data_IF_016580782417
#
_entry.id   IF_016580782417
#
_cell.length_a   1.000
_cell.length_b   1.000
_cell.length_c   1.000
_cell.angle_alpha   90.00
_cell.angle_beta   90.00
_cell.angle_gamma   90.00
#
_symmetry.space_group_name_H-M   'P 1'
#
loop_
_entity.id
_entity.type
_entity.pdbx_description
1 polymer ?
#
# COMPACT_ATOMS: atom_id res chain seq x y z
N UNK A 1 -8.35 -21.72 8.79
CA UNK A 1 -9.19 -20.41 7.98
C UNK A 1 -9.41 -20.96 6.88
N UNK A 2 -11.12 -21.11 6.25
CA UNK A 2 -11.22 -21.96 5.48
C UNK A 2 -11.49 -20.85 4.04
N UNK A 3 -10.71 -20.52 3.09
CA UNK A 3 -11.16 -19.54 2.35
C UNK A 3 -11.35 -19.91 0.82
N UNK A 4 -12.58 -19.79 0.48
CA UNK A 4 -12.68 -20.93 -0.48
C UNK A 4 -12.53 -19.65 -2.12
N UNK A 5 -12.04 -20.31 -2.92
CA UNK A 5 -11.71 -19.94 -4.40
C UNK A 5 -12.76 -20.13 -5.11
N UNK A 6 -12.99 -19.17 -6.44
CA UNK A 6 -13.42 -19.61 -7.47
C UNK A 6 -13.37 -20.23 -8.39
N UNK A 7 -13.88 -21.88 -9.08
CA UNK A 7 -12.87 -22.63 -9.84
C UNK A 7 -12.22 -22.06 -10.60
N UNK A 8 -11.39 -21.93 -11.57
CA UNK A 8 -10.44 -22.38 -12.65
C UNK A 8 -11.23 -22.72 -13.88
N UNK A 9 -11.23 -21.33 -15.12
CA UNK A 9 -11.98 -22.05 -16.24
C UNK A 9 -13.59 -22.38 -16.08
N UNK A 10 -13.93 -21.69 -15.00
CA UNK A 10 -15.19 -22.23 -14.59
C UNK A 10 -15.85 -20.16 -15.44
N UNK A 11 -17.04 -19.82 -15.50
CA UNK A 11 -17.46 -18.49 -15.53
C UNK A 11 -17.87 -17.77 -14.70
N UNK A 12 -16.92 -17.13 -14.52
CA UNK A 12 -17.73 -16.04 -12.86
C UNK A 12 -18.47 -15.00 -13.87
N UNK A 13 -19.48 -15.55 -13.62
CA UNK A 13 -20.38 -13.90 -14.30
C UNK A 13 -21.90 -13.73 -13.92
N UNK A 14 -21.78 -12.83 -12.54
CA UNK A 14 -22.84 -12.39 -11.89
C UNK A 14 -24.45 -11.58 -13.03
N UNK A 15 -23.51 -11.50 -14.40
CA UNK A 15 -24.68 -11.09 -15.44
C UNK A 15 -25.52 -12.05 -15.74
N UNK A 16 -24.65 -13.37 -16.38
CA UNK A 16 -25.20 -14.40 -16.84
C UNK A 16 -26.28 -15.62 -15.92
N UNK A 17 -25.28 -16.00 -14.49
CA UNK A 17 -25.68 -17.02 -14.07
C UNK A 17 -25.45 -16.35 -12.62
N UNK A 18 -26.08 -15.46 -12.16
CA UNK A 18 -26.09 -15.35 -10.44
C UNK A 18 -26.74 -16.57 -10.02
N UNK A 19 -27.55 -17.44 -10.35
CA UNK A 19 -28.10 -18.69 -9.22
C UNK A 19 -26.72 -19.44 -9.11
N UNK A 20 -25.61 -19.67 -9.54
CA UNK A 20 -24.48 -20.30 -9.68
C UNK A 20 -23.59 -20.00 -8.52
N UNK A 21 -23.61 -18.67 -8.95
CA UNK A 21 -22.67 -17.73 -7.42
C UNK A 21 -23.88 -17.96 -6.17
N UNK A 22 -24.48 -18.05 -6.02
CA UNK A 22 -25.75 -18.10 -5.08
C UNK A 22 -25.58 -19.88 -4.33
N UNK A 23 -25.56 -20.30 -4.93
CA UNK A 23 -25.05 -21.85 -4.80
C UNK A 23 -24.05 -22.22 -4.19
N UNK A 24 -23.16 -21.63 -4.71
CA UNK A 24 -21.32 -21.12 -4.33
C UNK A 24 -21.64 -20.78 -2.96
N UNK A 25 -22.23 -19.64 -3.01
CA UNK A 25 -22.24 -18.53 -1.19
C UNK A 25 -22.40 -19.89 -0.49
N UNK A 26 -24.28 -20.38 -0.90
CA UNK A 26 -24.55 -20.91 0.16
C UNK A 26 -23.63 -22.22 0.89
N UNK A 27 -22.92 -22.94 -0.11
CA UNK A 27 -22.09 -23.67 0.12
C UNK A 27 -21.43 -23.68 1.00
N UNK A 28 -20.64 -22.20 0.57
CA UNK A 28 -19.11 -21.77 1.47
C UNK A 28 -19.71 -21.60 2.99
N UNK A 29 -21.06 -21.01 2.90
CA UNK A 29 -21.52 -20.71 3.92
C UNK A 29 -22.03 -22.03 4.94
N UNK A 30 -22.31 -22.65 4.42
CA UNK A 30 -22.69 -24.10 5.33
C UNK A 30 -21.32 -24.81 5.58
N UNK A 31 -20.43 -24.60 4.83
CA UNK A 31 -18.93 -25.37 5.13
C UNK A 31 -18.04 -24.75 6.53
N UNK A 32 -18.36 -23.03 6.14
CA UNK A 32 -18.06 -22.43 7.37
C UNK A 32 -18.31 -22.83 8.91
N UNK A 33 -17.23 -22.84 9.37
CA UNK A 33 -17.28 -23.50 11.47
C UNK A 33 -17.90 -22.46 12.05
N UNK A 34 -19.50 -23.17 12.97
CA UNK A 34 -19.91 -22.27 13.91
C UNK A 34 -18.95 -21.34 14.54
N UNK A 35 -19.51 -19.98 14.68
CA UNK A 35 -18.75 -18.91 15.73
C UNK A 35 -19.08 -17.43 15.31
N UNK A 36 -17.78 -16.72 16.07
CA UNK A 36 -18.42 -15.57 15.76
C UNK A 36 -17.93 -14.66 14.33
N UNK A 37 -19.00 -14.58 13.91
CA UNK A 37 -17.69 -13.99 12.51
C UNK A 37 -19.04 -12.68 11.72
N UNK A 38 -18.43 -11.85 11.40
CA UNK A 38 -18.61 -10.55 10.90
C UNK A 38 -18.51 -10.81 9.61
N UNK A 39 -19.90 -11.01 9.09
CA UNK A 39 -20.00 -11.45 7.17
C UNK A 39 -20.28 -10.31 6.36
N UNK A 40 -18.99 -10.30 5.81
CA UNK A 40 -18.54 -9.41 4.51
C UNK A 40 -19.54 -9.53 2.71
N UNK A 41 -20.78 -8.83 2.96
CA UNK A 41 -21.65 -8.82 1.68
C UNK A 41 -20.20 -8.03 0.88
N UNK A 42 -20.28 -8.37 -0.91
CA UNK A 42 -20.54 -7.38 -1.72
C UNK A 42 -20.01 -8.55 -3.04
N UNK A 43 -20.08 -7.94 -4.06
CA UNK A 43 -19.78 -8.36 -5.46
C UNK A 43 -18.60 -7.35 -6.26
N UNK A 44 -17.15 -8.34 -6.44
CA UNK A 44 -16.18 -7.29 -7.27
C UNK A 44 -15.64 -8.87 -8.06
N UNK A 45 -14.63 -8.81 -9.16
CA UNK A 45 -14.27 -9.29 -10.10
C UNK A 45 -13.23 -10.41 -9.66
N UNK A 46 -13.55 -11.61 -10.31
CA UNK A 46 -12.52 -12.92 -10.20
C UNK A 46 -11.18 -12.67 -11.17
N UNK A 47 -10.44 -12.94 -9.64
CA UNK A 47 -9.00 -12.81 -10.00
C UNK A 47 -8.49 -11.87 -10.63
N UNK A 48 -8.89 -10.03 -10.54
CA UNK A 48 -8.96 -9.26 -11.16
C UNK A 48 -7.55 -8.45 -10.82
N UNK A 49 -7.22 -8.40 -9.59
CA UNK A 49 -6.49 -7.99 -8.47
C UNK A 49 -7.08 -6.45 -8.11
N UNK A 50 -8.33 -6.82 -7.15
CA UNK A 50 -9.27 -5.85 -6.76
C UNK A 50 -10.37 -4.80 -7.82
N UNK A 51 -10.24 -5.74 -9.19
CA UNK A 51 -11.26 -4.77 -9.70
C UNK A 51 -12.38 -5.32 -9.65
N UNK A 52 -13.90 -3.96 -9.74
CA UNK A 52 -15.24 -4.25 -10.43
C UNK A 52 -15.27 -5.36 -11.02
N UNK A 53 -16.61 -6.12 -10.91
CA UNK A 53 -17.15 -7.43 -11.74
C UNK A 53 -17.01 -7.17 -13.46
N UNK A 54 -17.32 -5.65 -13.90
CA UNK A 54 -17.46 -5.60 -14.92
C UNK A 54 -16.38 -5.73 -15.97
N UNK A 55 -14.69 -5.54 -14.95
CA UNK A 55 -13.32 -5.71 -15.77
C UNK A 55 -13.50 -7.44 -16.34
N UNK A 56 -13.96 -8.14 -15.43
CA UNK A 56 -13.71 -9.59 -15.94
C UNK A 56 -15.30 -10.47 -16.71
N UNK A 57 -16.35 -9.77 -15.94
CA UNK A 57 -17.53 -10.62 -16.72
C UNK A 57 -17.92 -9.77 -18.13
N UNK A 58 -17.62 -10.38 -19.27
CA UNK A 58 -18.13 -9.90 -20.93
C UNK A 58 -19.26 -9.68 -20.77
N UNK A 59 -20.29 -9.71 -19.75
CA UNK A 59 -21.90 -9.70 -20.34
C UNK A 59 -22.29 -8.72 -19.12
N UNK A 60 -21.05 -7.99 -18.67
CA UNK A 60 -22.10 -6.74 -17.63
C UNK A 60 -21.98 -5.63 -18.53
N UNK A 61 -23.66 -4.72 -18.03
CA UNK A 61 -23.76 -3.77 -18.41
C UNK A 61 -22.91 -2.79 -18.20
N UNK A 62 -23.06 -1.95 -19.72
CA UNK A 62 -22.43 -0.66 -20.01
C UNK A 62 -22.79 0.31 -19.00
N UNK A 63 -24.64 0.44 -18.50
CA UNK A 63 -24.97 1.36 -17.63
C UNK A 63 -24.67 1.43 -15.90
N UNK A 64 -24.06 2.06 -15.87
CA UNK A 64 -23.62 2.05 -14.24
C UNK A 64 -24.78 2.36 -12.97
N UNK A 65 -26.12 2.12 -13.34
CA UNK A 65 -27.34 1.92 -12.76
C UNK A 65 -27.76 0.12 -12.71
N UNK A 66 -27.93 -0.23 -13.95
CA UNK A 66 -27.52 -1.79 -14.05
C UNK A 66 -26.17 -2.50 -13.30
N UNK A 67 -25.39 -1.91 -13.27
CA UNK A 67 -24.14 -2.65 -12.49
C UNK A 67 -24.33 -2.66 -11.18
N UNK A 68 -25.14 -1.59 -10.40
CA UNK A 68 -25.54 -0.90 -9.07
C UNK A 68 -26.67 -1.92 -8.95
N UNK A 69 -27.73 -2.59 -9.99
CA UNK A 69 -28.79 -3.40 -9.58
C UNK A 69 -28.39 -4.77 -9.31
N UNK A 70 -27.45 -5.24 -10.22
CA UNK A 70 -26.77 -6.46 -10.33
C UNK A 70 -25.82 -6.89 -8.45
N UNK A 71 -25.00 -5.69 -8.14
CA UNK A 71 -24.66 -5.59 -6.99
C UNK A 71 -25.99 -5.73 -5.34
N UNK A 72 -26.98 -5.00 -5.96
CA UNK A 72 -27.94 -5.18 -4.98
C UNK A 72 -28.65 -6.25 -4.85
N UNK A 73 -28.81 -7.01 -5.44
CA UNK A 73 -29.35 -8.08 -5.85
C UNK A 73 -28.37 -9.40 -5.36
N UNK A 74 -26.92 -8.80 -5.51
CA UNK A 74 -26.22 -9.87 -4.73
C UNK A 74 -26.30 -9.60 -3.56
N UNK A 75 -26.09 -8.45 -3.08
CA UNK A 75 -26.01 -8.04 -1.40
C UNK A 75 -27.15 -9.05 -0.81
N UNK A 76 -28.68 -8.84 -1.21
CA UNK A 76 -29.58 -9.11 -0.91
C UNK A 76 -29.85 -10.64 -0.41
N UNK A 77 -29.50 -11.68 -2.00
CA UNK A 77 -29.73 -13.10 -1.56
C UNK A 77 -27.89 -13.32 -1.14
N UNK A 78 -26.94 -12.83 -0.30
CA UNK A 78 -25.84 -12.93 0.65
C UNK A 78 -26.50 -13.33 1.74
N UNK A 79 -27.04 -11.99 2.07
CA UNK A 79 -28.47 -11.96 3.54
C UNK A 79 -28.50 -13.02 3.75
N UNK A 80 -29.59 -13.14 2.71
CA UNK A 80 -31.00 -14.29 2.73
C UNK A 80 -30.36 -15.57 3.21
N UNK A 81 -29.03 -16.38 2.29
CA UNK A 81 -28.14 -17.54 2.72
C UNK A 81 -27.67 -17.50 3.65
N UNK A 82 -26.87 -16.35 4.37
CA UNK A 82 -26.97 -16.09 5.64
C UNK A 82 -27.66 -16.47 7.20
N UNK A 83 -28.75 -15.45 6.57
CA UNK A 83 -29.69 -15.98 7.73
C UNK A 83 -30.40 -17.19 7.64
N UNK A 84 -30.71 -17.31 6.48
CA UNK A 84 -31.40 -19.30 6.43
C UNK A 84 -30.37 -20.10 7.05
N UNK A 85 -29.07 -20.04 6.76
CA UNK A 85 -28.41 -21.18 7.35
C UNK A 85 -27.81 -20.83 8.89
N UNK A 86 -27.25 -19.65 9.49
CA UNK A 86 -26.90 -19.32 10.87
C UNK A 86 -28.09 -18.66 11.47
N UNK A 87 -29.08 -18.18 11.02
CA UNK A 87 -30.12 -17.87 12.23
C UNK A 87 -30.15 -16.20 11.86
N UNK A 88 -30.85 -15.77 12.14
CA UNK A 88 -31.42 -13.79 12.76
C UNK A 88 -29.99 -13.64 13.47
N UNK A 89 -29.97 -12.02 13.27
CA UNK A 89 -29.13 -11.20 14.28
C UNK A 89 -27.39 -11.29 13.69
N UNK A 90 -27.11 -11.70 12.01
CA UNK A 90 -25.77 -12.17 11.89
C UNK A 90 -25.76 -10.46 12.06
N UNK A 91 -24.14 -10.11 11.66
CA UNK A 91 -23.34 -8.95 11.62
C UNK A 91 -23.25 -8.54 10.52
N UNK A 92 -23.47 -7.85 9.55
CA UNK A 92 -23.36 -7.93 7.84
C UNK A 92 -22.09 -6.22 7.89
N UNK A 93 -21.48 -6.48 6.58
CA UNK A 93 -20.13 -5.38 6.17
C UNK A 93 -20.47 -4.97 4.99
N UNK A 94 -20.44 -3.76 4.54
CA UNK A 94 -20.08 -3.85 3.13
C UNK A 94 -18.69 -2.79 3.00
N UNK A 95 -17.52 -3.73 2.64
CA UNK A 95 -16.47 -2.08 2.23
C UNK A 95 -16.69 -1.67 0.62
N UNK A 96 -16.93 -0.20 0.51
CA UNK A 96 -17.10 0.71 -0.07
C UNK A 96 -15.56 0.96 -0.82
N UNK A 97 -14.81 -0.05 -1.08
CA UNK A 97 -13.84 0.27 -1.74
C UNK A 97 -13.27 0.43 -3.49
N UNK A 98 -12.98 1.66 -3.43
CA UNK A 98 -13.00 2.35 -4.79
C UNK A 98 -14.41 2.02 -5.68
N UNK A 99 -15.03 1.75 -6.60
CA UNK A 99 -16.06 1.56 -7.19
C UNK A 99 -17.42 1.71 -6.38
N UNK A 100 -17.23 1.20 -5.43
CA UNK A 100 -17.77 1.39 -4.15
C UNK A 100 -18.30 2.91 -3.29
N UNK A 101 -16.92 3.27 -3.61
CA UNK A 101 -17.32 4.46 -3.14
C UNK A 101 -17.77 5.72 -4.10
N UNK A 102 -17.66 5.38 -5.26
CA UNK A 102 -18.43 6.34 -6.83
C UNK A 102 -19.96 6.16 -6.74
N UNK A 103 -20.14 4.87 -6.57
CA UNK A 103 -21.80 4.22 -6.51
C UNK A 103 -22.42 5.11 -5.38
N UNK A 104 -21.78 4.84 -4.39
CA UNK A 104 -22.37 5.33 -3.04
C UNK A 104 -22.92 7.09 -3.15
N UNK A 105 -21.52 7.94 -3.56
CA UNK A 105 -21.32 8.94 -3.94
C UNK A 105 -22.36 9.62 -4.72
N UNK A 106 -22.18 8.72 -6.08
CA UNK A 106 -23.42 8.98 -6.86
C UNK A 106 -24.88 8.77 -6.46
N UNK A 107 -25.39 8.04 -5.67
CA UNK A 107 -26.85 7.60 -5.36
C UNK A 107 -27.06 6.20 -6.13
N UNK A 108 -26.27 5.58 -6.39
CA UNK A 108 -26.81 4.08 -7.58
C UNK A 108 -26.51 3.22 -6.74
N UNK A 109 -25.89 2.95 -6.04
CA UNK A 109 -26.15 1.67 -5.07
C UNK A 109 -26.80 1.60 -3.89
N UNK A 110 -27.89 0.94 -3.95
CA UNK A 110 -28.59 0.94 -2.62
C UNK A 110 -28.33 -0.11 -1.91
N UNK A 111 -28.01 0.04 -0.64
CA UNK A 111 -27.57 -0.49 0.44
C UNK A 111 -28.20 -1.10 0.92
N UNK A 112 -28.51 -2.99 1.33
CA UNK A 112 -29.74 -3.11 2.29
C UNK A 112 -29.81 -2.69 3.84
N UNK A 113 -31.07 -2.34 4.40
CA UNK A 113 -31.22 -2.17 5.76
C UNK A 113 -29.92 -2.98 6.56
N UNK A 114 -29.70 -2.63 7.94
CA UNK A 114 -28.89 -3.62 8.62
C UNK A 114 -27.39 -4.05 8.33
N UNK A 115 -27.33 -3.10 7.18
CA UNK A 115 -25.35 -3.53 6.51
C UNK A 115 -24.78 -2.32 6.98
N UNK A 116 -23.26 -1.91 8.00
CA UNK A 116 -22.78 -1.10 7.84
C UNK A 116 -21.86 -1.48 6.66
N UNK A 117 -22.09 0.47 6.59
CA UNK A 117 -20.50 0.61 5.42
C UNK A 117 -19.76 1.05 5.84
N UNK A 118 -18.35 0.56 5.33
CA UNK A 118 -17.29 0.65 5.83
C UNK A 118 -16.60 1.33 4.82
N UNK A 119 -16.00 2.23 5.04
CA UNK A 119 -15.20 3.34 4.78
C UNK A 119 -13.83 3.44 4.31
N UNK A 120 -13.21 3.35 3.37
CA UNK A 120 -12.20 2.81 3.04
C UNK A 120 -11.17 4.45 3.16
N UNK A 121 -10.25 4.63 3.62
CA UNK A 121 -9.39 5.61 3.41
C UNK A 121 -8.65 5.60 2.21
N UNK A 122 -7.69 6.59 1.71
CA UNK A 122 -6.94 6.65 0.37
C UNK A 122 -5.68 6.01 0.08
N UNK A 123 -5.24 5.35 1.17
CA UNK A 123 -4.48 4.14 1.03
C UNK A 123 -3.03 5.18 1.87
N UNK A 124 -3.40 6.46 2.23
CA UNK A 124 -2.21 7.45 2.72
C UNK A 124 -3.25 8.20 4.26
N UNK A 125 -4.30 7.45 4.69
CA UNK A 125 -4.70 7.17 5.91
C UNK A 125 -5.77 8.85 5.71
N UNK A 126 -6.24 8.95 4.76
CA UNK A 126 -7.59 9.79 4.83
C UNK A 126 -8.47 9.10 3.87
N UNK A 127 -9.81 9.61 4.93
CA UNK A 127 -10.54 8.88 4.35
C UNK A 127 -11.30 9.22 3.14
N UNK A 128 -12.28 8.25 2.33
CA UNK A 128 -12.68 8.36 1.00
C UNK A 128 -13.91 8.63 1.27
N UNK A 129 -15.23 9.10 2.49
CA UNK A 129 -16.40 9.57 2.50
C UNK A 129 -16.82 10.50 1.75
N UNK A 130 -16.23 11.09 1.65
CA UNK A 130 -16.84 12.75 1.09
C UNK A 130 -17.69 13.28 2.00
N UNK A 131 -17.51 13.18 3.49
CA UNK A 131 -18.11 13.52 4.59
C UNK A 131 -19.60 12.85 4.65
N UNK A 132 -19.98 11.77 4.34
CA UNK A 132 -20.89 11.03 4.17
C UNK A 132 -20.84 10.08 5.70
N UNK A 133 -19.58 9.97 6.09
CA UNK A 133 -19.40 8.96 6.97
C UNK A 133 -20.30 8.95 8.41
N UNK A 134 -20.86 8.40 9.19
CA UNK A 134 -22.11 8.33 9.73
C UNK A 134 -22.59 7.31 11.20
N UNK A 135 -23.63 7.45 12.01
CA UNK A 135 -23.86 6.11 12.75
C UNK A 135 -24.04 4.73 12.52
N UNK A 136 -23.22 3.86 13.15
CA UNK A 136 -23.03 2.75 12.36
C UNK A 136 -22.32 2.17 11.05
N UNK A 137 -21.31 3.26 10.60
CA UNK A 137 -20.33 2.95 9.59
C UNK A 137 -19.39 2.30 10.39
N UNK A 138 -17.98 1.67 9.46
CA UNK A 138 -16.68 1.19 10.28
C UNK A 138 -15.99 2.31 9.06
N UNK A 139 -14.52 1.68 9.16
CA UNK A 139 -13.48 2.26 8.78
C UNK A 139 -12.80 0.96 8.33
N UNK A 140 -12.30 1.06 6.90
CA UNK A 140 -10.77 0.41 6.91
C UNK A 140 -9.74 1.22 6.08
N UNK A 141 -9.08 1.50 7.11
CA UNK A 141 -7.62 2.26 7.47
C UNK A 141 -6.48 1.39 6.45
N UNK A 142 -5.56 2.41 6.34
CA UNK A 142 -4.05 1.67 6.08
C UNK A 142 -3.09 2.40 6.57
N UNK A 143 -2.11 1.12 7.41
CA UNK A 143 -0.92 1.84 7.95
C UNK A 143 0.37 1.49 6.95
N UNK A 144 -0.48 0.59 6.07
CA UNK A 144 1.05 0.16 4.92
C UNK A 144 0.22 0.00 3.65
N UNK A 145 0.87 -0.19 2.64
CA UNK A 145 -0.30 -0.07 1.14
C UNK A 145 0.53 0.29 -0.02
N UNK A 146 0.32 -0.91 -0.63
CA UNK A 146 1.06 -1.29 -2.31
C UNK A 146 0.02 -1.03 -3.09
N UNK A 147 0.77 0.38 -3.73
CA UNK A 147 -0.06 0.87 -5.11
C UNK A 147 1.39 1.43 -6.05
N UNK A 148 2.43 1.03 -5.72
CA UNK A 148 3.57 0.81 -6.26
C UNK A 148 4.26 2.32 -6.28
N UNK A 149 3.56 3.38 -5.24
CA UNK A 149 3.89 4.76 -4.84
C UNK A 149 4.30 4.84 -3.42
N UNK A 150 3.29 4.03 -2.49
CA UNK A 150 2.84 3.96 -0.79
C UNK A 150 3.77 3.17 -0.63
N UNK A 151 3.73 2.93 0.93
CA UNK A 151 4.91 2.11 1.41
C UNK A 151 4.43 0.82 1.92
N UNK A 152 5.60 -0.24 1.62
CA UNK A 152 5.37 -1.55 2.08
C UNK A 152 6.49 -1.86 3.49
N UNK A 153 7.31 -1.38 3.10
CA UNK A 153 8.64 -1.46 4.11
C UNK A 153 8.92 0.04 4.95
N UNK A 154 8.24 0.47 4.88
CA UNK A 154 8.76 1.65 6.10
C UNK A 154 7.36 2.28 6.20
N UNK A 155 6.85 3.34 7.82
CA UNK A 155 5.87 4.03 8.13
C UNK A 155 5.51 5.08 7.07
N UNK A 156 4.48 4.99 6.84
CA UNK A 156 3.80 6.40 5.78
C UNK A 156 2.85 7.39 6.40
N UNK A 157 2.01 6.77 6.84
CA UNK A 157 1.13 7.46 7.70
C UNK A 157 1.53 8.21 9.24
N UNK A 158 1.30 9.57 8.59
CA UNK A 158 1.61 10.39 9.88
C UNK A 158 0.58 10.06 11.18
N UNK A 159 0.86 9.48 12.71
CA UNK A 159 -0.07 9.40 13.48
C UNK A 159 -1.16 11.03 13.93
N UNK A 160 -0.43 12.01 13.70
CA UNK A 160 -1.34 12.81 13.63
C UNK A 160 -2.36 12.94 12.38
N UNK A 161 -2.73 12.20 11.17
CA UNK A 161 -3.29 12.14 10.06
C UNK A 161 -3.95 11.16 10.78
N UNK A 162 -3.73 9.74 11.19
CA UNK A 162 -4.70 9.01 11.84
C UNK A 162 -5.61 9.15 13.18
N UNK A 163 -5.04 10.17 13.52
CA UNK A 163 -6.00 10.83 15.02
C UNK A 163 -6.60 12.01 14.05
N UNK A 164 -6.54 12.52 13.44
CA UNK A 164 -7.30 13.53 12.04
C UNK A 164 -8.65 12.82 11.75
N UNK A 165 -8.38 12.05 10.66
CA UNK A 165 -9.37 11.63 10.28
C UNK A 165 -10.24 10.43 10.93
N UNK A 166 -9.95 9.17 12.44
CA UNK A 166 -10.22 8.45 12.81
C UNK A 166 -11.10 9.12 13.84
N UNK A 167 -11.01 10.17 14.54
CA UNK A 167 -11.27 11.55 15.83
C UNK A 167 -12.72 11.82 14.62
N UNK A 168 -12.85 12.38 13.56
CA UNK A 168 -13.69 12.74 13.01
C UNK A 168 -15.09 11.69 12.30
N UNK A 169 -14.27 10.46 12.22
CA UNK A 169 -15.47 9.42 12.01
C UNK A 169 -16.08 8.91 13.42
N UNK A 170 -15.35 9.01 14.49
CA UNK A 170 -15.83 8.63 15.68
C UNK A 170 -17.06 9.45 16.41
N UNK A 171 -16.57 11.00 15.87
CA UNK A 171 -17.57 12.19 16.13
C UNK A 171 -18.55 11.96 14.81
N UNK A 172 -18.62 11.53 14.20
CA UNK A 172 -19.83 11.15 13.31
C UNK A 172 -20.69 9.91 13.51
N UNK A 173 -20.21 9.36 14.68
CA UNK A 173 -20.70 8.44 15.38
C UNK A 173 -20.45 6.61 14.30
N UNK A 174 -19.42 6.43 13.56
CA UNK A 174 -19.23 5.97 13.12
C UNK A 174 -18.10 4.99 13.88
N UNK A 175 -18.56 3.66 14.47
CA UNK A 175 -17.97 2.68 16.25
C UNK A 175 -18.43 1.46 15.72
N UNK A 176 -18.84 1.20 14.42
CA UNK A 176 -19.57 -0.43 14.26
C UNK A 176 -18.50 -1.36 14.04
N UNK A 177 -17.42 -0.61 13.38
CA UNK A 177 -15.76 -1.49 12.61
C UNK A 177 -15.18 -0.66 12.12
N UNK A 178 -14.22 -1.19 12.59
CA UNK A 178 -12.12 -0.82 11.97
C UNK A 178 -11.45 -2.21 11.24
N UNK A 179 -11.56 -2.18 10.35
CA UNK A 179 -10.24 -3.13 9.77
C UNK A 179 -8.88 -2.39 9.55
N UNK A 180 -7.81 -2.81 9.80
CA UNK A 180 -6.58 -2.08 9.34
C UNK A 180 -5.85 -3.01 8.63
N UNK A 181 -5.28 -2.53 7.19
CA UNK A 181 -4.30 -3.17 6.61
C UNK A 181 -2.84 -2.46 7.42
N UNK A 182 -2.51 -3.91 7.82
CA UNK A 182 -0.55 -3.22 8.60
C UNK A 182 -0.04 -4.53 7.48
N UNK A 183 0.05 -4.53 6.28
CA UNK A 183 0.68 -5.38 5.79
C UNK A 183 1.24 -6.47 6.03
N UNK A 184 2.48 -6.35 6.28
CA UNK A 184 3.60 -7.49 7.15
C UNK A 184 3.53 -7.96 8.23
N UNK A 185 2.74 -6.32 8.63
CA UNK A 185 2.80 -5.97 10.36
C UNK A 185 4.34 -5.11 10.64
N UNK A 186 5.37 -5.82 10.36
CA UNK A 186 6.99 -4.76 10.23
C UNK A 186 6.59 -4.33 8.90
N UNK A 187 7.35 -3.18 8.72
CA UNK A 187 7.58 -2.13 9.75
C UNK A 187 6.60 -0.99 10.46
N UNK A 188 5.60 -0.99 10.36
CA UNK A 188 4.82 -0.52 10.77
C UNK A 188 4.28 -0.19 11.70
N UNK A 189 4.75 -0.81 12.98
CA UNK A 189 3.74 -0.62 14.17
C UNK A 189 3.63 0.59 15.27
N UNK A 190 4.31 1.63 14.84
CA UNK A 190 4.06 2.92 15.38
C UNK A 190 2.76 3.69 15.15
N UNK A 191 2.42 3.52 13.83
CA UNK A 191 0.78 3.71 13.26
C UNK A 191 0.10 2.73 13.05
N UNK A 192 0.13 1.49 13.38
CA UNK A 192 -0.69 0.51 13.82
C UNK A 192 -1.22 1.15 15.34
N UNK A 193 -0.18 1.13 16.56
CA UNK A 193 -0.32 1.75 17.64
C UNK A 193 -1.07 2.30 17.85
N UNK A 194 -1.23 3.64 17.01
CA UNK A 194 -1.81 5.10 17.10
C UNK A 194 -3.21 4.16 16.74
N UNK A 195 -3.53 4.12 15.67
CA UNK A 195 -4.65 3.27 15.04
C UNK A 195 -5.41 2.47 16.05
N UNK A 196 -5.13 1.69 16.81
CA UNK A 196 -5.94 0.75 17.83
C UNK A 196 -5.81 1.04 19.01
N UNK A 197 -5.07 2.12 19.67
CA UNK A 197 -5.34 2.86 20.78
C UNK A 197 -6.34 3.87 20.18
N UNK A 198 -6.60 4.54 19.19
CA UNK A 198 -7.72 5.57 18.99
C UNK A 198 -9.24 4.55 19.03
N UNK A 199 -8.69 2.78 18.50
CA UNK A 199 -9.81 2.47 18.23
C UNK A 199 -10.28 1.65 19.83
N UNK A 200 -9.82 1.27 20.53
CA UNK A 200 -9.63 1.04 21.92
C UNK A 200 -10.13 2.25 23.11
N UNK A 201 -9.64 3.06 22.94
CA UNK A 201 -9.97 4.10 24.22
C UNK A 201 -10.88 4.84 23.80
N UNK A 202 -11.37 5.12 22.09
CA UNK A 202 -11.78 6.36 21.22
C UNK A 202 -11.00 7.72 21.90
N UNK A 203 -11.52 8.87 21.86
CA UNK A 203 -10.84 9.97 21.95
C UNK A 203 -10.62 10.36 23.36
N UNK A 204 -10.64 9.54 24.43
CA UNK A 204 -9.82 10.17 25.88
C UNK A 204 -9.05 9.77 25.65
N UNK A 205 -8.26 8.98 24.98
CA UNK A 205 -7.19 8.83 24.75
C UNK A 205 -6.08 10.02 23.94
N UNK A 206 -5.31 10.72 25.31
CA UNK A 206 -4.94 12.15 24.92
C UNK A 206 -5.80 13.56 24.57
N UNK A 207 -6.74 12.69 25.08
CA UNK A 207 -8.10 13.78 25.21
C UNK A 207 -7.38 15.65 25.46
N UNK A 208 -6.38 15.76 26.47
CA UNK A 208 -6.42 16.76 26.81
C UNK A 208 -5.08 17.60 26.11
N UNK A 209 -4.21 16.75 25.07
CA UNK A 209 -3.33 17.20 24.11
C UNK A 209 -3.93 17.99 23.45
N UNK A 210 -3.34 19.39 23.25
CA UNK A 210 -3.27 19.91 22.18
C UNK A 210 -3.45 19.35 20.96
N UNK A 211 -2.05 18.40 20.54
CA UNK A 211 -2.03 18.09 19.42
C UNK A 211 -1.75 16.32 19.67
N UNK A 212 -2.37 15.83 19.41
CA UNK A 212 -2.55 14.02 19.78
C UNK A 212 -1.62 13.63 19.17
N UNK A 213 -1.29 14.01 17.98
CA UNK A 213 -0.16 13.51 17.29
C UNK A 213 1.01 13.30 17.58
N UNK A 214 1.51 14.66 17.70
CA UNK A 214 2.37 14.57 19.04
C UNK A 214 2.48 14.09 20.52
N UNK A 215 1.42 13.98 21.06
CA UNK A 215 1.26 13.07 22.02
C UNK A 215 1.29 11.65 21.69
N UNK A 216 0.96 11.34 20.81
CA UNK A 216 1.01 9.93 20.72
C UNK A 216 2.56 9.61 20.34
N UNK A 217 3.31 10.40 20.02
CA UNK A 217 4.94 10.43 19.23
C UNK A 217 5.45 9.93 20.47
N UNK A 218 5.21 10.87 21.57
CA UNK A 218 5.80 11.01 22.95
C UNK A 218 5.44 10.00 23.80
N UNK A 219 4.35 9.28 23.57
CA UNK A 219 4.03 8.43 24.34
C UNK A 219 4.53 6.96 23.89
N UNK A 220 4.95 6.66 22.94
CA UNK A 220 5.06 5.81 22.14
C UNK A 220 6.73 5.78 22.26
N UNK A 221 7.29 7.12 22.42
CA UNK A 221 8.87 6.96 22.93
C UNK A 221 9.12 6.44 24.25
N UNK A 222 8.11 7.06 25.24
CA UNK A 222 8.08 6.71 26.32
C UNK A 222 8.54 5.46 26.82
N UNK A 223 7.53 4.72 26.37
CA UNK A 223 7.12 3.66 26.31
C UNK A 223 8.43 2.49 25.99
N UNK A 224 8.92 2.94 24.94
CA UNK A 224 9.77 2.11 23.88
C UNK A 224 11.02 2.69 24.49
N UNK A 225 11.59 3.72 24.66
CA UNK A 225 12.86 3.96 25.11
C UNK A 225 13.01 4.51 26.57
N UNK A 226 11.97 4.65 27.07
CA UNK A 226 12.31 5.57 27.91
C UNK A 226 11.85 7.55 28.24
N UNK A 227 12.00 7.47 29.39
CA UNK A 227 11.45 9.26 29.51
C UNK A 227 12.35 9.92 29.51
N UNK A 228 13.97 10.22 29.60
CA UNK A 228 15.14 10.47 29.66
C UNK A 228 15.44 11.30 28.29
N UNK A 229 14.90 9.76 26.70
CA UNK A 229 15.21 10.52 25.34
C UNK A 229 13.70 10.61 24.38
N UNK A 230 12.73 10.21 25.21
CA UNK A 230 11.50 10.72 24.72
C UNK A 230 10.79 11.79 24.09
N UNK A 231 11.44 12.92 24.26
CA UNK A 231 11.26 14.01 23.88
C UNK A 231 12.05 14.33 22.44
N UNK A 232 13.22 13.83 22.50
CA UNK A 232 14.21 14.19 21.14
C UNK A 232 13.55 12.84 20.50
N UNK A 233 13.58 11.91 20.61
CA UNK A 233 12.87 11.06 19.85
C UNK A 233 11.70 10.89 19.21
N UNK A 234 10.96 11.67 19.84
CA UNK A 234 9.63 12.03 19.23
C UNK A 234 9.89 13.28 18.21
N UNK A 235 10.76 14.13 18.58
CA UNK A 235 11.47 15.05 17.17
C UNK A 235 11.68 14.62 16.50
N UNK A 236 12.59 13.41 16.56
CA UNK A 236 12.98 12.74 15.34
C UNK A 236 12.25 12.14 14.74
N UNK A 237 11.08 11.20 14.92
CA UNK A 237 10.02 10.64 14.57
C UNK A 237 8.90 11.54 13.62
N UNK A 238 8.90 12.38 14.07
CA UNK A 238 8.22 13.99 13.45
C UNK A 238 8.76 13.94 12.00
N UNK A 239 10.26 14.65 12.67
CA UNK A 239 11.01 14.58 11.28
C UNK A 239 11.31 13.75 10.42
N UNK A 240 11.08 12.43 10.90
CA UNK A 240 10.63 11.49 9.30
C UNK A 240 9.18 11.61 8.74
N UNK A 241 8.46 12.00 9.44
CA UNK A 241 7.12 11.81 8.64
C UNK A 241 7.39 13.13 7.98
N UNK A 242 7.71 14.26 9.06
CA UNK A 242 7.65 15.50 7.93
C UNK A 242 8.63 15.43 6.29
N UNK A 243 9.53 14.40 6.30
CA UNK A 243 10.28 14.41 5.26
C UNK A 243 10.15 13.59 4.39
N UNK A 244 8.82 13.04 4.31
CA UNK A 244 8.35 12.09 3.07
C UNK A 244 7.90 13.23 1.65
N UNK A 245 8.75 12.52 0.60
CA UNK A 245 8.14 12.94 -0.30
C UNK A 245 7.29 13.79 -0.90
N UNK A 246 6.44 14.55 -1.34
CA UNK A 246 4.97 14.85 -2.13
C UNK A 246 5.12 15.07 -3.10
N UNK A 247 4.50 14.82 -4.09
CA UNK A 247 4.12 15.47 -5.68
C UNK A 247 2.79 15.50 -6.06
N UNK A 248 2.81 16.73 -6.53
CA UNK A 248 1.64 17.52 -7.10
C UNK A 248 1.32 17.45 -8.41
N UNK A 249 0.06 16.34 -8.82
CA UNK A 249 -0.34 16.47 -10.50
C UNK A 249 -1.83 16.09 -10.33
N UNK A 250 -2.48 16.61 -9.62
CA UNK A 250 -3.61 16.99 -9.07
C UNK A 250 -4.48 15.85 -7.88
N UNK A 251 -3.24 15.67 -7.37
CA UNK A 251 -3.73 15.12 -6.08
C UNK A 251 -2.38 15.34 -5.37
N UNK A 252 -2.11 15.94 -3.91
CA UNK A 252 -1.05 15.28 -3.19
C UNK A 252 -0.62 13.80 -2.98
N UNK A 253 0.06 13.50 -3.67
CA UNK A 253 0.80 11.81 -3.39
C UNK A 253 1.69 12.30 -2.91
N UNK A 254 2.12 10.88 -1.66
CA UNK A 254 2.88 10.88 -0.94
C UNK A 254 4.26 9.82 -1.95
N UNK A 255 5.39 9.83 -1.69
CA UNK A 255 6.25 8.87 -2.39
C UNK A 255 7.04 8.16 -1.35
N UNK A 256 6.79 6.95 -0.93
CA UNK A 256 7.00 6.02 -0.24
C UNK A 256 8.09 5.31 -0.82
N UNK A 257 8.51 4.85 -0.47
CA UNK A 257 10.28 3.48 -0.88
C UNK A 257 9.59 2.42 -2.17
N UNK A 258 8.22 2.12 -2.08
CA UNK A 258 8.38 1.28 -3.48
C UNK A 258 7.73 2.48 -4.72
N UNK A 259 7.75 3.74 -4.66
CA UNK A 259 8.33 4.77 -5.29
C UNK A 259 9.41 4.75 -6.23
N UNK A 260 10.30 4.90 -5.17
CA UNK A 260 12.04 5.31 -5.74
C UNK A 260 12.48 4.15 -6.54
N UNK A 261 11.86 2.76 -6.12
CA UNK A 261 12.55 1.59 -6.45
C UNK A 261 11.44 0.81 -7.46
N UNK A 262 10.69 1.23 -7.72
CA UNK A 262 9.47 1.15 -8.91
C UNK A 262 9.52 2.32 -10.13
N UNK A 263 9.96 3.71 -9.92
CA UNK A 263 10.14 4.36 -10.76
C UNK A 263 11.86 3.95 -11.20
N UNK A 264 13.12 3.98 -10.50
CA UNK A 264 14.03 3.39 -10.84
C UNK A 264 14.19 2.04 -12.10
N UNK A 265 13.40 1.30 -11.96
CA UNK A 265 12.91 0.59 -12.68
C UNK A 265 12.96 0.80 -13.90
N UNK A 266 12.14 1.78 -14.31
CA UNK A 266 11.60 2.13 -15.44
C UNK A 266 12.54 2.98 -16.24
N UNK A 267 13.94 3.26 -15.80
CA UNK A 267 14.67 4.48 -16.22
C UNK A 267 15.39 3.25 -17.33
N UNK A 268 15.47 1.93 -16.85
CA UNK A 268 16.28 0.98 -18.33
C UNK A 268 15.63 1.32 -19.51
N UNK A 269 13.91 1.52 -19.23
CA UNK A 269 13.57 1.41 -20.75
C UNK A 269 13.72 2.92 -21.50
N UNK A 270 13.54 4.47 -20.66
CA UNK A 270 13.79 5.73 -20.56
C UNK A 270 15.42 5.59 -21.80
N UNK A 271 16.68 4.88 -21.03
CA UNK A 271 17.78 4.87 -21.56
C UNK A 271 17.64 4.59 -23.11
N UNK A 272 16.94 3.74 -23.42
CA UNK A 272 16.35 3.34 -24.93
C UNK A 272 15.92 4.42 -26.03
N UNK A 273 14.70 5.42 -25.10
CA UNK A 273 13.80 5.94 -25.98
C UNK A 273 14.19 7.20 -25.93
N UNK A 274 13.86 7.86 -27.38
CA UNK A 274 14.60 9.33 -27.35
C UNK A 274 13.30 9.92 -26.61
N UNK A 275 13.60 11.09 -25.86
CA UNK A 275 12.84 11.74 -25.07
C UNK A 275 12.00 13.27 -25.79
N UNK A 276 12.45 13.39 -26.53
CA UNK A 276 11.80 14.54 -27.27
C UNK A 276 10.48 13.81 -27.67
N UNK A 277 9.34 14.52 -28.02
CA UNK A 277 7.95 14.15 -28.36
C UNK A 277 7.24 12.85 -27.32
N UNK A 278 7.64 12.76 -25.91
CA UNK A 278 7.03 11.99 -25.30
C UNK A 278 6.75 13.00 -23.76
N UNK A 279 5.74 12.27 -23.15
CA UNK A 279 5.05 12.79 -22.23
C UNK A 279 5.35 11.45 -20.78
N UNK A 280 5.15 12.32 -19.52
CA UNK A 280 4.94 11.52 -18.56
C UNK A 280 4.18 10.48 -18.55
N UNK A 281 2.46 10.71 -19.19
CA UNK A 281 1.81 9.84 -19.22
C UNK A 281 2.28 8.86 -20.18
N UNK A 282 3.01 8.72 -21.07
CA UNK A 282 3.27 7.56 -22.34
C UNK A 282 3.70 6.88 -21.26
N UNK A 283 4.24 6.93 -20.16
CA UNK A 283 5.16 6.48 -19.56
C UNK A 283 4.57 5.60 -18.47
N UNK A 284 3.39 6.02 -18.07
CA UNK A 284 2.45 5.40 -16.71
C UNK A 284 2.77 6.14 -15.57
N UNK A 285 3.51 7.36 -15.48
CA UNK A 285 4.02 7.82 -14.37
C UNK A 285 2.51 8.75 -13.44
N UNK A 286 2.62 8.22 -12.66
CA UNK A 286 1.17 8.55 -12.26
C UNK A 286 1.32 10.06 -10.98
N UNK A 287 2.34 10.27 -10.42
CA UNK A 287 3.03 11.34 -9.89
C UNK A 287 2.94 12.88 -10.19
N UNK A 288 3.12 12.96 -11.90
CA UNK A 288 2.93 13.97 -12.74
C UNK A 288 2.05 14.03 -13.48
N UNK A 289 1.76 15.58 -13.93
CA UNK A 289 0.78 15.79 -15.19
C UNK A 289 1.05 14.83 -16.45
N UNK A 290 0.13 14.11 -16.54
CA UNK A 290 0.23 13.51 -18.01
C UNK A 290 1.20 14.05 -19.28
N UNK A 291 0.49 15.10 -19.64
CA UNK A 291 1.41 16.41 -20.46
C UNK A 291 2.48 16.39 -20.22
N UNK A 292 3.11 16.52 -18.96
CA UNK A 292 4.41 16.99 -18.81
C UNK A 292 5.89 16.74 -19.66
N UNK A 293 6.49 17.43 -19.93
CA UNK A 293 7.72 16.46 -20.96
C UNK A 293 8.57 15.85 -20.29
N UNK A 294 8.48 14.14 -20.98
CA UNK A 294 9.27 13.32 -19.93
C UNK A 294 10.65 14.35 -19.53
N UNK A 295 11.42 14.84 -20.56
CA UNK A 295 12.39 15.19 -19.67
C UNK A 295 12.71 16.53 -18.82
N UNK A 296 11.50 17.40 -19.06
CA UNK A 296 11.23 17.75 -17.50
C UNK A 296 10.74 17.18 -16.08
N UNK A 297 10.25 16.19 -16.79
CA UNK A 297 9.35 15.86 -15.67
C UNK A 297 10.89 14.96 -14.66
N UNK A 298 11.61 14.35 -15.62
CA UNK A 298 13.02 13.69 -15.16
C UNK A 298 14.27 14.70 -14.00
N UNK A 299 14.04 15.71 -14.77
CA UNK A 299 14.99 17.14 -14.35
C UNK A 299 14.36 17.52 -13.22
N UNK A 300 13.21 17.80 -12.80
CA UNK A 300 12.16 17.89 -11.64
C UNK A 300 12.41 16.97 -11.07
N UNK A 301 12.06 15.75 -10.87
CA UNK A 301 12.21 14.23 -10.03
C UNK A 301 14.21 14.32 -9.64
N UNK A 302 15.53 14.81 -10.39
CA UNK A 302 16.13 14.83 -9.86
C UNK A 302 16.59 15.91 -8.99
N UNK A 303 16.07 17.13 -9.26
CA UNK A 303 16.31 18.26 -8.39
C UNK A 303 15.29 17.91 -6.66
N UNK A 304 14.28 17.49 -7.32
CA UNK A 304 13.42 17.25 -5.89
C UNK A 304 14.11 16.00 -4.90
N UNK A 305 14.54 14.79 -5.34
CA UNK A 305 14.66 13.86 -4.74
C UNK A 305 16.57 13.91 -4.38
N UNK A 306 17.09 14.59 -4.66
CA UNK A 306 18.44 15.53 -4.33
C UNK A 306 18.41 16.15 -3.36
N UNK A 307 18.15 17.32 -3.49
CA UNK A 307 17.44 17.75 -2.68
C UNK A 307 17.26 17.12 -0.97
N UNK A 308 16.33 16.17 -1.47
CA UNK A 308 15.87 15.17 -0.48
C UNK A 308 17.04 14.29 0.44
N UNK A 309 17.50 13.89 -0.50
CA UNK A 309 18.68 13.07 0.02
C UNK A 309 19.32 13.79 1.26
N UNK A 310 19.99 14.95 0.83
CA UNK A 310 20.38 15.90 1.58
C UNK A 310 19.89 15.91 3.28
N UNK A 311 18.41 16.25 3.05
CA UNK A 311 17.89 16.09 4.27
C UNK A 311 17.62 14.61 4.99
N UNK A 312 17.39 13.65 4.60
CA UNK A 312 17.52 12.34 5.14
C UNK A 312 19.22 12.15 5.69
N UNK A 313 19.74 12.60 4.89
CA UNK A 313 21.49 12.79 5.77
C UNK A 313 22.07 13.09 6.82
N UNK A 314 20.90 14.34 6.62
CA UNK A 314 21.05 15.31 8.52
C UNK A 314 19.92 14.45 9.50
N UNK A 315 19.14 14.07 9.21
CA UNK A 315 18.20 13.21 10.20
C UNK A 315 19.03 12.38 9.98
N UNK A 316 19.49 10.95 9.75
CA UNK A 316 20.71 10.33 10.04
C UNK A 316 21.57 10.35 10.66
N UNK A 317 22.28 11.58 10.86
CA UNK A 317 23.38 11.81 11.72
C UNK A 317 22.42 12.66 12.86
N UNK A 318 21.39 13.04 13.38
CA UNK A 318 20.96 13.28 14.49
C UNK A 318 20.52 12.05 14.71
N UNK A 319 19.79 11.18 14.17
CA UNK A 319 19.64 9.30 14.60
C UNK A 319 20.34 8.92 14.90
N UNK A 320 21.54 9.04 14.71
CA UNK A 320 22.84 8.34 15.17
C UNK A 320 23.11 8.83 16.89
N UNK A 321 23.18 10.21 16.75
CA UNK A 321 23.60 11.04 17.76
C UNK A 321 22.80 10.45 18.93
N UNK A 322 21.13 10.23 19.08
CA UNK A 322 20.27 9.83 19.70
C UNK A 322 20.33 8.79 20.50
N UNK A 323 20.86 7.79 19.28
CA UNK A 323 20.80 6.38 19.55
C UNK A 323 21.78 5.73 20.53
N UNK A 324 23.03 6.68 20.58
CA UNK A 324 23.99 6.47 21.59
C UNK A 324 23.41 6.67 23.09
N UNK A 325 22.09 7.00 23.17
CA UNK A 325 21.59 7.51 24.52
C UNK A 325 20.28 7.10 24.78
N UNK A 326 20.02 5.99 23.78
CA UNK A 326 19.13 4.81 23.91
C UNK A 326 19.65 3.91 24.49
N UNK A 327 18.94 3.33 25.77
CA UNK A 327 19.15 2.10 26.60
C UNK A 327 19.21 1.08 25.64
N UNK A 328 20.67 0.34 26.53
CA UNK A 328 21.55 -0.72 25.23
C UNK A 328 20.25 -1.71 24.78
N UNK A 329 19.49 -2.17 25.79
CA UNK A 329 18.55 -3.32 25.26
C UNK A 329 17.24 -3.01 24.46
N UNK A 330 17.24 -1.43 23.81
CA UNK A 330 16.16 -1.49 23.23
C UNK A 330 16.91 -0.20 21.43
N UNK A 331 18.23 -0.29 21.60
CA UNK A 331 18.88 -0.12 20.59
C UNK A 331 18.55 -0.65 19.30
N UNK A 332 19.11 -2.08 19.32
CA UNK A 332 18.28 -3.21 18.22
C UNK A 332 16.79 -2.41 17.71
N UNK A 333 16.51 -2.47 18.72
CA UNK A 333 14.70 -1.68 17.98
C UNK A 333 14.83 -0.42 17.36
N UNK A 334 15.37 0.28 17.88
CA UNK A 334 15.48 1.56 16.88
C UNK A 334 16.12 1.52 15.66
N UNK A 335 17.16 0.99 15.88
CA UNK A 335 18.00 0.63 14.30
C UNK A 335 17.12 -0.40 12.93
N UNK A 336 16.46 -1.12 13.76
CA UNK A 336 15.63 -2.03 13.32
C UNK A 336 14.29 -1.32 12.52
N UNK A 337 13.79 -0.12 13.13
CA UNK A 337 12.27 0.27 13.06
C UNK A 337 12.88 1.58 12.17
N UNK A 338 13.30 3.11 13.32
CA UNK A 338 13.91 4.12 12.75
C UNK A 338 14.94 4.07 11.44
N UNK A 339 16.23 3.77 12.34
CA UNK A 339 16.92 4.05 11.59
C UNK A 339 17.57 3.34 10.49
N UNK A 340 16.54 1.99 10.00
CA UNK A 340 16.34 1.25 9.22
C UNK A 340 15.64 2.15 7.87
N UNK A 341 14.37 2.57 8.14
CA UNK A 341 13.56 3.33 7.35
C UNK A 341 14.05 4.92 6.63
N UNK A 342 14.61 5.51 7.59
CA UNK A 342 15.55 6.98 7.33
C UNK A 342 16.71 6.38 6.03
N UNK A 343 17.15 5.10 6.46
CA UNK A 343 18.49 5.13 5.13
C UNK A 343 17.46 4.55 4.16
N UNK A 344 16.59 3.74 3.75
CA UNK A 344 15.83 2.94 3.06
C UNK A 344 15.35 4.64 2.06
N UNK A 345 15.05 5.32 2.65
CA UNK A 345 14.23 7.01 1.84
C UNK A 345 15.67 7.20 1.57
N UNK A 346 16.90 7.77 2.16
CA UNK A 346 17.67 8.30 1.53
C UNK A 346 18.30 7.74 0.79
N UNK A 347 18.64 6.24 0.87
CA UNK A 347 18.95 5.48 -0.61
C UNK A 347 18.15 5.57 -1.87
N UNK A 348 16.66 5.67 -1.66
CA UNK A 348 16.02 5.66 -2.24
C UNK A 348 15.77 6.90 -2.82
N UNK A 349 16.13 7.98 -2.23
CA UNK A 349 15.76 9.20 -3.21
C UNK A 349 17.18 9.76 -3.77
N UNK A 350 18.39 8.84 -3.47
CA UNK A 350 19.88 8.91 -4.11
C UNK A 350 19.73 7.82 -4.99
N UNK A 351 19.00 6.94 -5.24
CA UNK A 351 18.41 6.29 -6.21
C UNK A 351 18.24 6.80 -6.93
N UNK A 352 17.13 7.73 -7.11
CA UNK A 352 16.58 8.30 -8.12
C UNK A 352 16.99 9.61 -8.60
N UNK A 353 17.65 10.22 -7.96
CA UNK A 353 18.79 11.15 -8.43
C UNK A 353 19.52 11.36 -9.38
N UNK A 354 20.48 10.08 -8.66
CA UNK A 354 21.09 9.33 -9.74
C UNK A 354 20.90 8.78 -10.90
N UNK A 355 19.60 8.36 -10.94
CA UNK A 355 18.87 7.83 -12.27
C UNK A 355 18.38 8.66 -13.28
N UNK A 356 17.85 9.35 -12.76
CA UNK A 356 17.98 10.77 -13.34
C UNK A 356 19.06 11.63 -13.84
N UNK A 357 19.75 11.97 -13.25
CA UNK A 357 21.21 12.38 -13.58
C UNK A 357 21.56 11.50 -15.12
N UNK A 358 21.98 9.96 -14.44
CA UNK A 358 22.41 9.41 -15.60
C UNK A 358 21.50 9.02 -16.89
N UNK A 359 20.19 8.96 -16.90
CA UNK A 359 18.86 9.30 -17.83
C UNK A 359 19.15 10.81 -19.04
N UNK A 360 19.29 11.78 -18.30
CA UNK A 360 19.74 12.87 -18.75
C UNK A 360 20.93 13.35 -19.28
N UNK A 361 22.00 12.34 -18.91
CA UNK A 361 23.44 12.72 -19.42
C UNK A 361 23.50 11.61 -20.79
N UNK A 362 22.72 10.68 -20.09
CA UNK A 362 23.03 9.93 -21.81
C UNK A 362 22.18 10.34 -23.48
N UNK A 363 21.30 11.12 -22.38
CA UNK A 363 20.35 11.39 -24.04
C UNK A 363 21.18 12.89 -24.42
N UNK A 364 21.71 13.33 -23.78
CA UNK A 364 22.83 14.46 -23.90
C UNK A 364 24.39 14.02 -24.71
N UNK A 365 24.13 12.90 -24.82
CA UNK A 365 25.38 12.30 -25.92
C UNK A 365 26.62 12.21 -24.41
N UNK A 366 26.44 12.67 -23.08
CA UNK A 366 27.71 12.81 -21.92
C UNK A 366 27.55 11.63 -21.61
N UNK A 367 28.51 10.44 -21.85
CA UNK A 367 29.38 8.94 -21.48
C UNK A 367 29.42 9.03 -20.42
N UNK A 368 30.60 9.69 -20.20
CA UNK A 368 30.81 9.76 -18.76
C UNK A 368 30.54 10.34 -17.18
N UNK A 369 29.61 11.54 -17.58
CA UNK A 369 28.82 11.63 -16.57
C UNK A 369 27.59 10.75 -16.50
N UNK A 370 26.77 10.03 -17.46
CA UNK A 370 26.23 9.09 -17.45
C UNK A 370 26.73 7.98 -16.55
N UNK A 371 27.43 7.25 -16.93
CA UNK A 371 28.16 5.52 -16.72
C UNK A 371 28.75 6.37 -15.03
N UNK A 372 29.03 7.69 -14.57
CA UNK A 372 29.44 8.00 -13.20
C UNK A 372 28.41 8.17 -12.35
N UNK A 373 26.99 8.69 -13.16
CA UNK A 373 25.62 8.62 -12.27
C UNK A 373 24.88 7.42 -12.55
N UNK A 374 24.99 6.68 -13.14
CA UNK A 374 24.51 5.41 -13.20
C UNK A 374 25.41 4.60 -11.84
N UNK A 375 26.60 4.37 -11.77
CA UNK A 375 27.31 3.83 -10.84
C UNK A 375 26.86 3.78 -9.45
N UNK A 376 26.91 5.29 -9.18
CA UNK A 376 26.53 5.86 -8.67
C UNK A 376 24.96 5.21 -7.78
N UNK A 377 24.06 5.34 -9.02
CA UNK A 377 22.70 4.58 -8.78
C UNK A 377 22.92 2.99 -8.42
N UNK A 378 23.86 2.41 -8.63
CA UNK A 378 23.91 1.26 -8.05
C UNK A 378 24.20 0.90 -6.92
N UNK A 379 25.64 2.03 -6.42
CA UNK A 379 26.18 2.07 -5.00
C UNK A 379 24.79 2.44 -4.17
N UNK A 380 23.72 2.65 -4.53
CA UNK A 380 22.59 3.14 -3.64
C UNK A 380 21.97 1.89 -3.11
N UNK A 381 21.64 1.46 -4.12
CA UNK A 381 20.67 0.20 -4.26
C UNK A 381 21.08 -1.09 -3.67
N UNK A 382 22.55 -1.06 -3.67
CA UNK A 382 22.98 -1.58 -2.71
C UNK A 382 23.68 -1.47 -1.01
N UNK A 383 23.77 -0.23 -1.16
CA UNK A 383 23.53 0.19 0.12
C UNK A 383 22.21 -0.06 1.48
N UNK A 384 21.52 0.54 -0.25
CA UNK A 384 19.80 -0.10 0.20
C UNK A 384 19.62 -1.66 0.76
N UNK A 385 19.96 -2.23 0.17
CA UNK A 385 19.93 -3.83 0.15
C UNK A 385 20.38 -4.00 1.54
N UNK A 386 22.02 -3.94 1.73
CA UNK A 386 22.19 -4.02 2.99
C UNK A 386 22.20 -3.78 4.33
N UNK A 387 21.33 -2.46 4.21
CA UNK A 387 20.37 -1.86 5.15
C UNK A 387 19.28 -2.88 5.31
N UNK A 388 18.46 -3.77 4.94
CA UNK A 388 17.77 -3.90 5.26
C UNK A 388 17.88 -5.44 5.81
N UNK A 389 19.07 -6.19 4.99
CA UNK A 389 19.80 -7.51 5.66
C UNK A 389 20.15 -7.15 6.81
N UNK A 390 20.64 -6.20 6.78
CA UNK A 390 20.91 -5.81 8.42
C UNK A 390 20.22 -5.57 9.21
N UNK A 391 18.90 -5.77 9.21
CA UNK A 391 17.83 -6.15 10.45
C UNK A 391 17.55 -7.28 10.30
N UNK A 392 17.42 -8.62 9.60
CA UNK A 392 16.83 -10.06 9.57
C UNK A 392 18.02 -10.42 10.58
N UNK A 393 17.39 -10.69 11.30
CA UNK A 393 18.06 -11.06 13.07
C UNK A 393 17.12 -11.99 13.88
N UNK A 394 17.27 -13.47 14.32
CA UNK A 394 16.10 -13.75 15.46
C UNK A 394 15.18 -14.44 14.64
N UNK A 395 14.14 -13.79 15.29
CA UNK A 395 12.64 -14.26 14.32
C UNK A 395 12.58 -13.65 13.12
N UNK A 396 13.48 -12.93 12.98
CA UNK A 396 13.06 -12.08 11.56
C UNK A 396 14.14 -11.87 10.44
N UNK A 397 15.33 -13.23 10.69
CA UNK A 397 15.76 -13.72 9.36
C UNK A 397 14.80 -14.26 8.41
N UNK A 398 15.56 -13.51 7.11
CA UNK A 398 14.77 -14.09 5.86
C UNK A 398 13.94 -13.01 5.47
N UNK A 399 13.12 -12.09 6.57
CA UNK A 399 12.08 -11.27 6.30
C UNK A 399 12.05 -10.80 5.09
N UNK A 400 13.02 -10.20 4.47
CA UNK A 400 12.89 -9.59 2.79
C UNK A 400 12.83 -10.47 1.68
N UNK A 401 13.01 -11.75 2.40
CA UNK A 401 12.95 -13.00 1.10
C UNK A 401 11.54 -13.00 0.10
N UNK A 402 10.35 -12.55 0.77
CA UNK A 402 9.18 -12.04 -0.53
C UNK A 402 9.31 -10.98 -1.15
N UNK A 403 10.16 -9.63 -0.55
CA UNK A 403 9.96 -8.67 -1.45
C UNK A 403 10.70 -8.72 -3.12
N UNK A 404 10.31 -9.04 -4.00
CA UNK A 404 10.56 -9.63 -5.47
C UNK A 404 9.43 -9.33 -6.25
N UNK A 405 9.61 -9.21 -7.06
CA UNK A 405 8.30 -9.17 -8.16
C UNK A 405 7.57 -7.70 -7.98
N UNK A 406 6.22 -7.92 -8.52
CA UNK A 406 5.44 -6.67 -8.27
C UNK A 406 5.58 -5.48 -6.97
N UNK A 407 6.05 -5.84 -6.03
CA UNK A 407 6.28 -5.01 -4.90
C UNK A 407 7.99 -4.03 -4.52
N UNK A 408 7.85 -3.82 -3.92
CA UNK A 408 9.21 -3.09 -3.60
C UNK A 408 10.40 -3.35 -4.67
N UNK A 409 11.10 -4.76 -4.56
CA UNK A 409 12.08 -5.24 -5.14
C UNK A 409 13.30 -4.46 -5.11
N UNK A 410 13.80 -4.48 -4.02
CA UNK A 410 15.31 -3.70 -4.28
C UNK A 410 15.98 -4.66 -4.73
N UNK A 411 15.98 -6.05 -4.37
CA UNK A 411 16.65 -6.83 -5.19
C UNK A 411 16.97 -6.42 -6.80
N UNK A 412 16.02 -6.77 -7.45
CA UNK A 412 15.70 -6.41 -8.53
C UNK A 412 15.96 -4.65 -9.35
N UNK A 413 15.62 -3.90 -8.45
CA UNK A 413 16.29 -2.51 -8.61
C UNK A 413 17.79 -2.76 -8.77
N UNK A 414 18.91 -3.25 -8.08
CA UNK A 414 20.24 -2.85 -8.12
C UNK A 414 20.16 -4.08 -9.24
N UNK A 415 19.59 -5.03 -9.62
CA UNK A 415 19.45 -5.82 -10.91
C UNK A 415 19.69 -5.13 -12.04
N UNK A 416 18.65 -4.00 -12.17
CA UNK A 416 18.38 -3.08 -13.00
C UNK A 416 19.70 -2.01 -13.11
N UNK A 417 20.01 -1.75 -11.87
CA UNK A 417 21.01 -0.59 -11.88
C UNK A 417 22.35 -1.09 -12.66
N UNK A 418 22.71 -2.22 -12.00
CA UNK A 418 24.02 -2.86 -13.05
C UNK A 418 23.71 -2.89 -14.17
N UNK A 419 22.56 -3.32 -14.95
CA UNK A 419 21.97 -3.39 -16.13
C UNK A 419 22.41 -2.15 -16.75
N UNK A 420 21.68 -0.68 -16.16
CA UNK A 420 21.92 -0.08 -16.89
C UNK A 420 23.38 0.54 -16.70
N UNK A 421 24.35 0.42 -15.60
CA UNK A 421 25.57 0.84 -15.85
C UNK A 421 26.35 0.00 -17.02
N UNK A 422 26.14 -1.05 -17.14
CA UNK A 422 26.63 -1.97 -18.37
C UNK A 422 26.48 -1.19 -19.61
N UNK A 423 25.05 -1.20 -19.82
CA UNK A 423 24.31 -0.31 -21.05
C UNK A 423 25.31 1.23 -21.24
N UNK A 424 25.02 2.18 -20.06
CA UNK A 424 26.20 3.16 -20.70
C UNK A 424 27.57 2.77 -20.86
N UNK A 425 28.10 1.69 -20.12
CA UNK A 425 29.56 1.69 -20.82
C UNK A 425 29.95 1.39 -22.09
N UNK A 426 29.03 0.03 -22.38
CA UNK A 426 29.63 -0.19 -23.68
C UNK A 426 28.70 0.06 -24.69
N UNK A 427 27.04 0.17 -24.39
CA UNK A 427 26.47 0.71 -25.36
C UNK A 427 25.24 -0.38 -25.97
N UNK A 428 25.90 -1.77 -25.05
CA UNK A 428 25.33 -3.11 -25.84
C UNK A 428 24.02 -3.31 -24.62
N UNK A 429 22.75 -3.93 -25.53
CA UNK A 429 21.88 -3.90 -24.41
C UNK A 429 21.95 -5.55 -23.84
N UNK A 430 22.07 -4.88 -22.45
CA UNK A 430 22.31 -5.99 -21.29
C UNK A 430 20.99 -7.15 -21.94
N UNK A 431 20.65 -8.60 -21.47
CA UNK A 431 19.58 -8.64 -21.71
C UNK A 431 18.63 -8.28 -20.58
N UNK A 432 17.08 -8.76 -20.72
CA UNK A 432 16.11 -7.86 -20.08
C UNK A 432 16.42 -8.56 -18.47
N UNK A 433 16.47 -7.98 -17.48
CA UNK A 433 16.49 -8.74 -16.18
C UNK A 433 14.94 -9.00 -16.14
N UNK A 434 14.74 -10.32 -15.84
CA UNK A 434 13.47 -11.45 -16.05
C UNK A 434 13.03 -11.18 -14.74
N UNK A 435 11.42 -10.78 -14.18
CA UNK A 435 11.26 -10.66 -12.85
C UNK A 435 11.60 -11.34 -11.83
N UNK A 436 12.60 -11.43 -11.19
CA UNK A 436 12.83 -12.05 -10.08
C UNK A 436 11.83 -12.45 -9.07
N UNK A 437 11.33 -13.60 -8.85
CA UNK A 437 10.35 -14.06 -7.49
C UNK A 437 9.47 -14.63 -8.09
N UNK A 438 8.99 -14.87 -9.35
CA UNK A 438 7.66 -15.33 -9.89
C UNK A 438 7.37 -16.73 -9.24
N UNK A 439 8.27 -17.49 -9.03
CA UNK A 439 8.48 -18.47 -8.32
C UNK A 439 7.75 -18.82 -6.97
N UNK A 440 8.45 -17.78 -5.86
CA UNK A 440 7.91 -18.15 -4.53
C UNK A 440 6.02 -17.51 -4.64
N UNK A 441 5.66 -17.03 -5.20
CA UNK A 441 3.89 -16.57 -5.37
C UNK A 441 3.42 -17.77 -6.11
N UNK A 442 3.99 -18.58 -7.56
CA UNK A 442 4.01 -19.64 -7.60
C UNK A 442 3.30 -20.93 -6.22
N UNK A 443 4.55 -21.00 -5.93
CA UNK A 443 4.07 -21.43 -4.92
C UNK A 443 3.31 -21.04 -3.59
N UNK A 444 3.58 -19.92 -3.34
CA UNK A 444 2.68 -19.42 -1.91
C UNK A 444 0.72 -19.91 -2.71
N UNK A 445 1.22 -19.49 -4.17
CA UNK A 445 -0.35 -19.91 -4.90
C UNK A 445 -1.03 -21.48 -4.93
N UNK A 446 0.20 -22.23 -5.26
CA UNK A 446 -0.21 -23.68 -5.17
C UNK A 446 -0.41 -24.20 -3.68
N UNK A 447 -0.11 -23.48 -2.51
CA UNK A 447 -1.36 -23.93 -1.05
C UNK A 447 -2.62 -23.40 -1.07
N UNK A 448 -3.04 -22.46 -2.18
CA UNK A 448 -4.73 -22.35 -1.77
C UNK A 448 -5.28 -23.17 -3.23
N UNK A 449 -4.44 -24.01 -4.23
CA UNK A 449 -5.27 -24.67 -4.85
C UNK A 449 -6.22 -25.58 -4.29
N UNK A 450 -5.73 -26.29 -3.27
CA UNK A 450 -6.37 -27.03 -2.31
C UNK A 450 -7.93 -26.58 -1.71
N UNK A 451 -7.64 -25.16 -2.21
CA UNK A 451 -9.08 -24.52 -1.70
C UNK A 451 -9.79 -23.89 -2.71
N UNK A 452 -10.53 -24.27 -4.06
CA UNK A 452 -11.03 -24.48 -4.84
C UNK A 452 -12.82 -24.80 -4.43
N UNK A 453 -13.20 -23.76 -4.80
CA UNK A 453 -14.83 -24.72 -4.13
C UNK A 453 -15.34 -25.55 -5.33
N UNK A 454 -15.73 -26.65 -4.23
CA UNK A 454 -16.68 -27.47 -5.78
C UNK A 454 -17.92 -26.56 -6.14
N UNK A 455 -18.84 -26.67 -7.13
CA UNK A 455 -19.37 -25.85 -7.26
C UNK A 455 -20.64 -26.43 -7.87
N UNK A 456 -22.15 -26.71 -6.51
CA UNK A 456 -22.79 -27.39 -6.20
C UNK A 456 -23.38 -27.77 -7.59
N UNK A 457 -24.00 -28.86 -8.28
CA UNK A 457 -25.20 -28.70 -8.42
C UNK A 457 -26.33 -28.54 -8.87
N UNK A 458 -27.46 -28.09 -9.91
CA UNK A 458 -28.42 -26.87 -10.07
C UNK A 458 -29.21 -28.40 -9.04
N UNK A 459 -30.31 -27.41 -8.73
CA UNK A 459 -31.05 -28.57 -7.75
C UNK A 459 -32.36 -28.21 -8.71
N UNK A 460 -32.85 -30.08 -8.78
CA UNK A 460 -33.43 -30.14 -10.12
C UNK A 460 -35.33 -29.43 -10.36
#
# INVERSE_FOLDING_TARGET
>A
FVGFRWPRGQLYSPTKDMDTLRRVWAHCVALHPPGEVVWTLGLRGVNTNDAAFWRSDPFAPGEPAARAAIIHDALVGQMEIITERRGPGQTFILNLWHEGVEMVDKGQLQIPAGVHRVWPDDGYGHLRDGGRIGPGDGVYFHTAYMNGHANQLTEMVDPAVSWSELSRALNAGANAFLLVNVSDLRPVPLTTDAVMGIAWDGLDWHADAPDRGRAHLLAWCTRQFGPAVAEELAALYQSYFDLQLRFTGGRVTLLGEHGYFRLHSQFWALAKTTLPGHTAGDFGVRIAPPDMPLADFIARLQETTAAATDRWRQLEDRALVARERIPAGRRSFFDDHLLTQIRIHKFGTELLARSSAATLAWHRHDRDTALHAATAALAATEAALATLRATEHGCWDGFYLGDTGGFVDIAGARTRAASLCQWMATGEAPPVPGRTGNQIYADLYSYQDGRTVEIPPAQP
#
